data_IF_684802748042
#
_entry.id   IF_684802748042
#
_cell.length_a   1.000
_cell.length_b   1.000
_cell.length_c   1.000
_cell.angle_alpha   90.00
_cell.angle_beta   90.00
_cell.angle_gamma   90.00
#
_symmetry.space_group_name_H-M   'P 1'
#
loop_
_entity.id
_entity.type
_entity.pdbx_description
1 polymer ?
#
# COMPACT_ATOMS: atom_id res chain seq x y z
N UNK A 1 -24.20 1.10 18.28
CA UNK A 1 -22.64 1.47 17.49
C UNK A 1 -22.33 -0.18 17.70
N UNK A 2 -21.56 -0.42 16.95
CA UNK A 2 -20.41 -1.83 16.71
C UNK A 2 -19.42 -1.40 17.76
N UNK A 3 -19.17 -2.22 18.81
CA UNK A 3 -18.15 -2.58 19.80
C UNK A 3 -16.67 -2.88 18.95
N UNK A 4 -15.82 -2.29 19.43
CA UNK A 4 -14.44 -2.85 18.85
C UNK A 4 -14.51 -4.20 19.54
N UNK A 5 -14.06 -5.66 18.95
CA UNK A 5 -13.82 -6.93 19.54
C UNK A 5 -12.65 -6.90 20.51
N UNK A 6 -13.41 -7.54 21.55
CA UNK A 6 -12.01 -7.96 22.66
C UNK A 6 -11.00 -7.89 22.39
N UNK A 7 -10.38 -9.04 21.28
CA UNK A 7 -8.93 -9.67 21.13
C UNK A 7 -8.37 -8.55 19.36
N UNK A 8 -9.13 -7.62 19.41
CA UNK A 8 -8.69 -6.32 18.98
C UNK A 8 -8.11 -5.67 19.86
N UNK A 9 -6.88 -5.26 20.09
CA UNK A 9 -6.24 -4.49 21.28
C UNK A 9 -5.93 -2.71 20.50
N UNK A 10 -5.58 -2.08 21.43
CA UNK A 10 -4.88 -0.73 20.57
C UNK A 10 -3.39 -1.20 19.80
N UNK A 11 -2.97 -2.04 20.29
CA UNK A 11 -1.59 -2.21 19.61
C UNK A 11 -1.32 -3.13 18.48
N UNK A 12 -2.90 -4.04 18.12
CA UNK A 12 -2.83 -4.63 16.87
C UNK A 12 -3.72 -3.90 16.33
N UNK A 13 -4.47 -2.66 16.02
CA UNK A 13 -5.13 -2.06 15.56
C UNK A 13 -5.90 -0.51 16.46
N UNK A 14 -4.45 -0.17 15.97
CA UNK A 14 -4.01 1.35 16.71
C UNK A 14 -4.93 2.04 16.07
N UNK A 15 -5.52 2.36 15.30
CA UNK A 15 -6.51 3.25 14.28
C UNK A 15 -7.43 3.81 15.31
N UNK A 16 -7.92 5.46 14.96
CA UNK A 16 -8.96 5.84 15.27
C UNK A 16 -10.28 5.50 14.67
N UNK A 17 -11.31 5.28 15.15
CA UNK A 17 -12.58 4.84 14.55
C UNK A 17 -13.45 6.29 13.75
N UNK A 18 -14.00 6.40 12.85
CA UNK A 18 -14.54 7.02 12.31
C UNK A 18 -15.72 7.03 11.63
N UNK A 19 -16.51 7.27 11.46
CA UNK A 19 -17.81 7.12 10.84
C UNK A 19 -18.64 8.76 9.61
N UNK A 20 -19.23 7.76 8.69
CA UNK A 20 -19.81 8.81 8.11
C UNK A 20 -21.48 8.18 7.62
N UNK A 21 -22.12 9.18 6.83
CA UNK A 21 -23.35 8.78 6.65
C UNK A 21 -23.18 9.03 5.39
N UNK A 22 -23.11 7.81 4.42
CA UNK A 22 -23.11 7.65 2.75
C UNK A 22 -24.41 7.18 2.29
N UNK A 23 -25.57 7.78 1.53
CA UNK A 23 -26.55 7.14 0.35
C UNK A 23 -27.61 6.39 1.85
N UNK A 24 -27.67 6.55 3.15
CA UNK A 24 -28.54 6.44 3.96
C UNK A 24 -27.75 5.12 4.45
N UNK A 25 -26.45 4.69 4.46
CA UNK A 25 -25.52 4.10 5.39
C UNK A 25 -24.60 4.40 5.90
N UNK A 26 -24.81 3.97 7.79
CA UNK A 26 -24.10 4.16 8.16
C UNK A 26 -22.73 3.69 8.02
N UNK A 27 -21.46 4.15 7.62
CA UNK A 27 -20.24 3.68 7.34
C UNK A 27 -19.42 3.72 8.33
N UNK A 28 -18.67 2.66 8.79
CA UNK A 28 -17.28 2.91 9.44
C UNK A 28 -15.84 2.66 8.49
N UNK A 29 -15.26 3.94 8.82
CA UNK A 29 -13.97 4.01 7.99
C UNK A 29 -13.01 4.30 9.09
N UNK A 30 -11.10 4.11 8.27
CA UNK A 30 -10.44 4.86 9.09
C UNK A 30 -9.70 5.99 7.72
N UNK A 31 -9.24 6.74 8.41
CA UNK A 31 -8.93 7.60 7.60
C UNK A 31 -7.32 8.01 8.15
N UNK A 32 -6.06 7.84 7.50
CA UNK A 32 -4.82 7.80 8.00
C UNK A 32 -3.60 8.65 6.69
N UNK A 33 -2.45 8.85 7.49
CA UNK A 33 -1.79 10.04 6.42
C UNK A 33 -2.05 11.33 6.69
N UNK A 34 -1.10 11.49 4.80
CA UNK A 34 -1.57 13.18 4.80
C UNK A 34 -0.84 13.17 2.78
N UNK A 35 -2.08 13.61 2.23
CA UNK A 35 -1.88 13.54 0.86
C UNK A 35 -3.45 13.19 -0.22
N UNK A 36 -2.81 12.71 -1.35
CA UNK A 36 -4.47 11.94 -1.99
C UNK A 36 -4.62 10.83 -1.68
N UNK A 37 -5.56 10.89 -1.62
CA UNK A 37 -6.34 9.19 -0.72
C UNK A 37 -6.85 8.21 -1.92
N UNK A 38 -6.09 7.18 -1.04
CA UNK A 38 -6.38 5.98 -1.63
C UNK A 38 -7.46 5.50 -0.99
N UNK A 39 -8.67 4.62 -1.90
CA UNK A 39 -9.74 3.80 -0.75
C UNK A 39 -9.47 2.35 -1.00
N UNK A 40 -9.65 2.06 0.42
CA UNK A 40 -9.37 0.70 0.26
C UNK A 40 -11.13 0.29 0.59
N UNK A 41 -11.66 -0.62 -0.06
CA UNK A 41 -12.59 -1.21 0.26
C UNK A 41 -13.16 -3.02 0.70
N UNK A 42 -13.53 -3.37 1.81
CA UNK A 42 -13.38 -4.43 2.22
C UNK A 42 -14.86 -5.45 1.54
N UNK A 43 -15.19 -6.40 2.31
CA UNK A 43 -16.41 -7.20 1.72
C UNK A 43 -16.69 -7.45 2.70
N UNK A 44 -18.46 -8.25 2.97
CA UNK A 44 -18.73 -8.68 4.31
C UNK A 44 -18.49 -10.44 3.82
N UNK A 45 -17.33 -11.07 4.97
CA UNK A 45 -17.33 -10.94 6.10
C UNK A 45 -16.45 -10.12 6.80
N UNK A 46 -15.55 -9.52 6.24
CA UNK A 46 -14.22 -8.56 6.59
C UNK A 46 -14.59 -7.13 6.69
N UNK A 47 -13.68 -6.77 7.37
CA UNK A 47 -13.24 -5.42 7.68
C UNK A 47 -12.27 -4.72 7.68
N UNK A 48 -12.08 -3.00 7.65
CA UNK A 48 -10.71 -2.43 7.76
C UNK A 48 -9.19 -3.05 8.74
N UNK A 49 -9.95 -4.00 9.58
CA UNK A 49 -8.81 -5.24 10.26
C UNK A 49 -7.94 -5.55 9.04
N UNK A 50 -8.45 -5.93 7.77
CA UNK A 50 -7.51 -6.41 6.81
C UNK A 50 -6.30 -5.78 6.29
N UNK A 51 -6.43 -4.51 6.47
CA UNK A 51 -5.53 -3.62 5.88
C UNK A 51 -4.62 -2.96 6.91
N UNK A 52 -4.91 -3.38 8.36
CA UNK A 52 -3.83 -2.87 9.63
C UNK A 52 -2.79 -3.02 8.95
N UNK A 53 -1.92 -4.26 8.63
CA UNK A 53 -0.76 -4.97 8.41
C UNK A 53 -0.82 -4.17 6.62
N UNK A 54 -0.29 -2.98 6.30
CA UNK A 54 -0.36 -2.82 4.67
C UNK A 54 1.27 -4.14 4.54
N UNK A 55 0.39 -4.84 3.08
CA UNK A 55 0.95 -5.96 3.19
C UNK A 55 2.43 -5.25 2.52
N UNK A 56 3.84 -6.61 2.67
CA UNK A 56 4.58 -5.97 2.14
C UNK A 56 4.54 -5.67 0.26
N UNK A 57 5.23 -4.48 0.08
CA UNK A 57 5.14 -3.79 -1.63
C UNK A 57 6.80 -4.24 -1.85
N UNK A 58 6.56 -4.53 -3.33
CA UNK A 58 7.77 -3.94 -4.20
C UNK A 58 7.44 -2.87 -5.02
N UNK A 59 7.86 -1.78 -4.83
CA UNK A 59 7.98 -0.96 -5.98
C UNK A 59 9.54 -0.80 -6.32
N UNK A 60 9.25 -1.19 -7.79
CA UNK A 60 9.84 -1.30 -8.93
C UNK A 60 10.14 0.12 -9.86
N UNK A 61 11.06 0.90 -9.39
CA UNK A 61 11.45 2.05 -10.03
C UNK A 61 12.51 2.61 -11.86
N UNK A 62 12.08 3.33 -12.49
CA UNK A 62 12.80 3.86 -13.27
C UNK A 62 13.28 5.37 -12.76
N UNK A 63 14.50 5.54 -12.70
CA UNK A 63 14.75 6.87 -12.15
C UNK A 63 14.81 8.23 -13.43
N UNK A 64 15.36 7.38 -15.30
CA UNK A 64 14.92 7.95 -16.09
C UNK A 64 13.19 8.39 -16.53
N UNK A 65 12.82 8.27 -16.11
CA UNK A 65 11.20 8.62 -16.40
C UNK A 65 10.77 10.08 -16.18
N UNK A 66 10.33 10.65 -17.50
CA UNK A 66 10.22 12.44 -17.30
C UNK A 66 8.97 12.41 -16.76
N UNK A 67 7.68 11.34 -16.69
CA UNK A 67 6.81 11.71 -16.02
C UNK A 67 6.63 11.81 -14.56
N UNK A 68 6.83 10.51 -14.01
CA UNK A 68 7.56 9.91 -13.01
C UNK A 68 8.65 10.02 -12.44
N UNK A 69 8.92 10.90 -11.29
CA UNK A 69 10.24 11.44 -10.71
C UNK A 69 10.31 10.99 -9.51
N UNK A 70 11.15 11.37 -8.49
CA UNK A 70 11.52 10.93 -7.35
C UNK A 70 10.45 11.55 -6.30
N UNK A 71 9.98 12.60 -6.33
CA UNK A 71 8.53 12.81 -5.78
C UNK A 71 7.85 12.28 -5.63
N UNK A 72 7.33 11.30 -6.93
CA UNK A 72 5.98 10.40 -7.06
C UNK A 72 6.76 9.25 -6.29
N UNK A 73 8.12 8.43 -6.61
CA UNK A 73 8.65 7.48 -5.64
C UNK A 73 8.63 7.86 -4.44
N UNK A 74 9.28 8.62 -3.68
CA UNK A 74 8.81 8.58 -2.15
C UNK A 74 7.69 9.08 -1.83
N UNK A 75 6.35 9.63 -2.44
CA UNK A 75 4.66 9.13 -2.59
C UNK A 75 4.73 8.25 -2.00
N UNK A 76 5.11 7.46 -2.99
CA UNK A 76 4.61 5.91 -3.02
C UNK A 76 4.92 5.16 -1.69
N UNK A 77 6.41 5.39 -1.42
CA UNK A 77 7.37 5.01 -0.13
C UNK A 77 6.44 5.72 1.06
N UNK A 78 5.89 6.35 1.45
CA UNK A 78 5.05 6.37 2.14
C UNK A 78 3.95 6.41 2.56
N UNK A 79 3.14 6.13 1.29
CA UNK A 79 1.72 5.26 1.09
C UNK A 79 1.62 3.53 1.72
N UNK A 80 3.31 3.35 1.24
CA UNK A 80 3.62 1.44 1.42
C UNK A 80 4.57 1.59 2.23
N UNK A 81 4.42 2.13 3.88
CA UNK A 81 5.59 2.02 4.88
C UNK A 81 6.24 0.53 5.06
N UNK A 82 5.51 -0.28 4.37
CA UNK A 82 6.26 -2.20 3.86
C UNK A 82 6.81 -1.92 3.13
N UNK A 83 7.34 -1.19 2.32
CA UNK A 83 8.06 -1.23 0.89
C UNK A 83 9.17 -1.79 0.89
N UNK A 84 9.48 -2.51 -0.30
CA UNK A 84 10.92 -2.43 -1.18
C UNK A 84 11.05 -1.26 -1.60
N UNK A 85 12.37 -0.68 -1.94
CA UNK A 85 12.28 0.17 -3.33
C UNK A 85 13.72 -0.54 -3.79
N UNK A 86 13.12 -0.44 -5.19
CA UNK A 86 14.37 -1.29 -6.32
C UNK A 86 14.55 -0.23 -7.29
N UNK A 87 15.29 0.44 -7.32
CA UNK A 87 15.66 1.60 -8.16
C UNK A 87 16.35 0.89 -9.96
N UNK A 88 16.13 1.06 -11.16
CA UNK A 88 16.33 0.73 -12.11
C UNK A 88 16.96 2.30 -13.08
N UNK A 89 18.23 2.03 -12.85
CA UNK A 89 19.13 2.91 -13.55
C UNK A 89 18.72 3.30 -15.08
N UNK A 90 18.48 4.49 -15.30
CA UNK A 90 18.16 4.99 -16.63
C UNK A 90 17.14 4.42 -17.53
N UNK A 91 16.02 3.45 -16.83
CA UNK A 91 14.73 3.15 -17.09
C UNK A 91 14.09 4.13 -17.19
N UNK A 92 13.50 4.28 -18.30
CA UNK A 92 12.43 5.33 -18.61
C UNK A 92 10.65 5.04 -18.15
N UNK A 93 10.00 5.50 -18.87
CA UNK A 93 8.59 5.13 -18.58
C UNK A 93 8.18 3.57 -18.61
N UNK A 94 8.18 2.86 -19.76
CA UNK A 94 7.92 1.55 -19.94
C UNK A 94 8.87 0.43 -19.37
N UNK A 95 9.39 0.68 -18.11
CA UNK A 95 10.73 -0.29 -17.54
C UNK A 95 10.70 -1.87 -17.78
N UNK A 96 9.37 -2.32 -17.85
CA UNK A 96 9.00 -3.72 -18.23
C UNK A 96 9.99 -3.83 -20.01
N UNK A 97 9.91 -2.94 -20.79
CA UNK A 97 10.60 -3.11 -22.24
C UNK A 97 11.98 -2.65 -21.94
N UNK A 98 12.73 -1.73 -21.12
CA UNK A 98 13.39 -1.41 -21.01
C UNK A 98 14.64 -2.02 -19.95
N UNK A 99 13.81 -2.63 -19.03
CA UNK A 99 14.74 -3.19 -17.54
C UNK A 99 13.79 -4.63 -17.59
N UNK A 100 13.63 -5.21 -18.93
CA UNK A 100 12.84 -6.88 -18.29
C UNK A 100 13.32 -7.68 -17.03
N UNK A 101 14.60 -8.12 -17.62
CA UNK A 101 15.20 -8.99 -16.99
C UNK A 101 15.53 -8.54 -14.86
N UNK A 102 15.62 -7.37 -15.06
CA UNK A 102 16.14 -6.54 -13.67
C UNK A 102 14.59 -6.53 -12.33
N UNK A 103 13.47 -6.13 -13.70
CA UNK A 103 11.92 -6.32 -13.10
C UNK A 103 12.17 -7.85 -12.95
N UNK A 104 12.21 -8.71 -13.76
CA UNK A 104 11.91 -10.05 -13.35
C UNK A 104 13.02 -10.38 -11.82
N UNK A 105 13.92 -10.26 -11.67
CA UNK A 105 15.12 -10.69 -10.47
C UNK A 105 14.75 -9.77 -9.18
N UNK A 106 13.77 -8.25 -9.62
CA UNK A 106 13.22 -8.15 -8.68
C UNK A 106 12.02 -8.57 -7.84
N UNK A 107 11.33 -9.03 -8.51
CA UNK A 107 9.91 -9.78 -8.31
C UNK A 107 10.58 -11.16 -7.66
N UNK A 108 11.42 -12.14 -8.99
CA UNK A 108 11.93 -12.90 -7.64
C UNK A 108 12.36 -12.88 -6.32
N UNK A 109 13.20 -12.29 -5.88
CA UNK A 109 14.13 -11.51 -5.12
C UNK A 109 13.05 -11.61 -3.97
N UNK A 110 12.44 -10.65 -4.08
CA UNK A 110 11.04 -10.06 -3.03
C UNK A 110 10.12 -11.04 -2.48
N UNK A 111 9.92 -12.29 -3.97
CA UNK A 111 8.86 -13.28 -3.47
C UNK A 111 9.45 -14.26 -2.48
N UNK A 112 11.47 -14.12 -2.70
CA UNK A 112 11.75 -15.48 -2.13
C UNK A 112 11.82 -14.88 -0.55
N UNK A 113 11.44 -14.07 -0.79
CA UNK A 113 12.04 -12.89 1.19
C UNK A 113 10.97 -12.85 1.51
N UNK A 114 9.80 -11.99 0.92
CA UNK A 114 8.54 -11.43 1.86
C UNK A 114 7.63 -11.46 1.41
N UNK A 115 7.46 -12.43 0.20
CA UNK A 115 6.37 -12.83 -0.53
C UNK A 115 5.21 -14.41 0.07
N UNK A 116 5.63 -15.06 0.95
CA UNK A 116 5.28 -15.68 1.24
C UNK A 116 4.51 -16.25 2.93
N UNK A 117 5.14 -14.50 3.67
CA UNK A 117 4.47 -14.85 5.16
C UNK A 117 3.19 -14.36 5.34
#
# INVERSE_FOLDING_TARGET
MAQRPAWVTEALFPYAPRYADVGGAHVHYIDEGAGPALLLLHGNPTWSFLYRDNLPALIVWGDGDFAFRESERQRFERIFPRHRTVILPGAGHYIQEEASGEIVEAIRNWWDTEGER
#
